data_IF_834761333172
#
_entry.id   IF_834761333172
#
_cell.length_a   1.000
_cell.length_b   1.000
_cell.length_c   1.000
_cell.angle_alpha   90.00
_cell.angle_beta   90.00
_cell.angle_gamma   90.00
#
_symmetry.space_group_name_H-M   'P 1'
#
loop_
_entity.id
_entity.type
_entity.pdbx_description
1 polymer ?
#
# COMPACT_ATOMS: atom_id res chain seq x y z
N UNK A 1 4.42 20.02 5.87
CA UNK A 1 2.77 19.85 5.32
C UNK A 1 2.69 19.52 4.06
N UNK A 2 2.30 18.47 3.38
CA UNK A 2 2.56 19.05 1.56
C UNK A 2 1.15 19.29 1.49
N UNK A 3 0.57 20.25 1.34
CA UNK A 3 -0.61 21.19 0.65
C UNK A 3 -0.29 21.18 -0.55
N UNK A 4 -0.43 21.14 -1.46
CA UNK A 4 0.21 21.26 -2.90
C UNK A 4 -1.25 22.17 -3.41
N UNK A 5 -2.66 21.99 -2.94
CA UNK A 5 -3.40 22.66 -3.48
C UNK A 5 -4.58 22.93 -1.96
N UNK A 6 -4.43 24.42 -2.01
CA UNK A 6 -5.36 24.67 -0.77
C UNK A 6 -6.78 24.85 -1.35
N UNK A 7 -7.64 24.30 -0.61
CA UNK A 7 -9.47 24.20 -0.28
C UNK A 7 -9.62 24.81 0.98
N UNK A 8 -10.80 26.30 0.49
CA UNK A 8 -11.31 26.71 1.37
C UNK A 8 -12.83 26.40 1.39
N UNK A 9 -13.30 26.44 2.50
CA UNK A 9 -14.91 25.87 2.69
C UNK A 9 -15.47 26.11 1.96
N UNK A 10 -15.30 27.33 1.61
CA UNK A 10 -16.52 27.54 0.41
C UNK A 10 -16.81 26.98 -0.76
N UNK A 11 -14.97 26.27 -1.21
CA UNK A 11 -15.30 25.27 -1.80
C UNK A 11 -15.62 23.88 -1.71
N UNK A 12 -15.62 23.22 -0.46
CA UNK A 12 -15.66 22.35 -0.18
C UNK A 12 -16.95 21.80 0.00
N UNK A 13 -17.80 22.54 0.86
CA UNK A 13 -18.84 22.75 0.82
C UNK A 13 -19.92 22.15 -0.56
N UNK A 14 -19.77 22.60 -1.87
CA UNK A 14 -20.49 22.34 -2.41
C UNK A 14 -20.63 20.59 -2.92
N UNK A 15 -19.64 20.59 -2.78
CA UNK A 15 -19.09 18.90 -3.11
C UNK A 15 -19.49 17.82 -2.28
N UNK A 16 -19.34 18.16 -0.78
CA UNK A 16 -19.98 17.36 0.44
C UNK A 16 -21.50 17.53 0.33
N UNK A 17 -22.09 18.60 0.02
CA UNK A 17 -23.81 18.65 -0.48
C UNK A 17 -23.91 17.60 -1.65
N UNK A 18 -23.38 17.82 -2.54
CA UNK A 18 -23.46 16.86 -3.56
C UNK A 18 -23.47 15.37 -3.36
N UNK A 19 -22.81 15.23 -2.48
CA UNK A 19 -22.54 13.72 -2.33
C UNK A 19 -23.43 13.12 -1.07
N UNK A 20 -24.39 14.01 -0.21
CA UNK A 20 -25.35 13.50 0.78
C UNK A 20 -24.62 13.81 1.94
N UNK A 21 -23.36 14.42 2.29
CA UNK A 21 -22.71 14.23 3.68
C UNK A 21 -22.47 15.06 4.34
N UNK A 22 -23.74 15.81 4.21
CA UNK A 22 -24.36 16.52 4.91
C UNK A 22 -23.50 18.31 4.85
N UNK A 23 -23.51 19.31 6.22
CA UNK A 23 -23.24 20.68 5.75
C UNK A 23 -22.32 20.54 6.35
N UNK A 24 -20.38 21.43 5.88
CA UNK A 24 -19.48 21.10 6.47
C UNK A 24 -19.33 22.26 7.63
N UNK A 25 -18.76 21.76 8.85
CA UNK A 25 -18.30 21.83 9.87
C UNK A 25 -17.28 22.74 10.25
N UNK A 26 -16.41 21.90 9.59
CA UNK A 26 -14.75 22.14 9.63
C UNK A 26 -13.93 21.52 8.58
N UNK A 27 -12.83 21.90 8.36
CA UNK A 27 -11.89 20.95 6.71
C UNK A 27 -10.82 21.92 7.82
N UNK A 28 -9.51 20.91 7.63
CA UNK A 28 -8.31 21.00 8.39
C UNK A 28 -7.32 20.09 7.27
N UNK A 29 -6.46 20.88 6.82
CA UNK A 29 -5.47 20.12 6.26
C UNK A 29 -4.66 19.09 6.77
N UNK A 30 -4.54 17.55 6.25
CA UNK A 30 -3.69 16.70 7.01
C UNK A 30 -2.17 16.32 7.35
N UNK A 31 -1.66 16.59 7.99
CA UNK A 31 0.00 16.80 8.00
C UNK A 31 0.78 15.27 7.62
N UNK A 32 0.06 15.06 6.91
CA UNK A 32 0.92 13.68 6.94
C UNK A 32 0.40 13.50 5.18
N UNK A 33 1.08 12.44 4.09
CA UNK A 33 0.66 12.23 2.96
C UNK A 33 1.46 12.92 2.13
N UNK A 34 2.30 12.17 1.02
CA UNK A 34 3.63 12.74 0.12
C UNK A 34 3.18 12.98 -0.88
N UNK A 35 1.90 12.11 -1.62
CA UNK A 35 1.88 12.25 -3.06
C UNK A 35 0.46 13.13 -3.18
N UNK A 36 -0.54 13.42 -2.59
CA UNK A 36 -1.66 13.89 -2.54
C UNK A 36 -2.14 14.98 -1.60
N UNK A 37 -2.98 16.12 -1.70
CA UNK A 37 -3.73 16.76 -0.45
C UNK A 37 -4.70 16.41 -0.54
N UNK A 38 -4.51 15.98 1.20
CA UNK A 38 -5.38 15.78 1.84
C UNK A 38 -6.04 16.57 2.66
N UNK A 39 -7.30 16.45 3.34
CA UNK A 39 -7.91 17.51 4.37
C UNK A 39 -9.37 15.97 5.32
N UNK A 40 -8.58 16.40 6.69
CA UNK A 40 -10.10 16.19 6.89
C UNK A 40 -11.22 16.84 6.63
N UNK A 41 -12.24 16.31 7.18
CA UNK A 41 -13.45 17.20 6.84
C UNK A 41 -14.60 17.21 7.36
N UNK A 42 -15.43 17.45 8.41
CA UNK A 42 -16.33 17.32 9.40
C UNK A 42 -17.39 18.26 9.15
N UNK A 43 -18.48 17.07 8.79
CA UNK A 43 -19.85 17.93 8.76
C UNK A 43 -21.30 17.59 9.76
N UNK A 44 -22.06 18.02 10.03
CA UNK A 44 -23.35 17.19 10.76
C UNK A 44 -23.53 15.64 10.54
N UNK A 45 -23.09 15.21 9.50
CA UNK A 45 -23.37 13.74 9.58
C UNK A 45 -22.43 13.04 9.73
N UNK A 46 -21.07 13.10 9.94
CA UNK A 46 -19.89 12.46 9.93
C UNK A 46 -18.19 12.81 9.59
N UNK A 47 -17.43 12.33 9.96
CA UNK A 47 -16.77 12.46 9.62
C UNK A 47 -15.59 11.92 8.74
N UNK A 48 -15.04 12.67 7.35
CA UNK A 48 -14.25 12.34 6.11
C UNK A 48 -13.04 12.52 5.76
N UNK A 49 -12.58 12.32 4.73
CA UNK A 49 -10.78 12.80 4.52
C UNK A 49 -11.00 13.12 3.01
N UNK A 50 -11.14 13.99 2.36
CA UNK A 50 -11.26 14.85 1.27
C UNK A 50 -9.67 14.68 0.49
N UNK A 51 -9.56 14.00 -0.83
CA UNK A 51 -8.20 14.15 -1.14
C UNK A 51 -8.55 14.23 -2.70
N UNK A 52 -7.52 15.54 -2.85
CA UNK A 52 -7.20 16.04 -3.94
C UNK A 52 -5.80 15.42 -4.82
N UNK A 53 -5.89 14.49 -6.14
CA UNK A 53 -5.44 13.83 -6.74
C UNK A 53 -4.07 14.86 -7.64
N UNK A 54 -3.02 15.14 -7.16
CA UNK A 54 -2.31 15.99 -7.67
C UNK A 54 -1.61 15.09 -8.74
N UNK A 55 -1.10 14.10 -8.88
CA UNK A 55 -0.65 13.14 -9.80
C UNK A 55 -1.31 12.00 -10.60
N UNK A 56 -2.22 11.80 -10.25
CA UNK A 56 -3.08 10.83 -10.73
C UNK A 56 -4.32 11.35 -11.09
N UNK A 57 -4.59 10.96 -12.92
CA UNK A 57 -5.42 11.52 -13.22
C UNK A 57 -7.10 10.78 -13.41
N UNK A 58 -8.05 11.53 -14.27
CA UNK A 58 -9.42 11.20 -13.72
C UNK A 58 -9.75 9.81 -14.31
N UNK A 59 -8.81 9.29 -15.14
CA UNK A 59 -8.72 8.09 -15.84
C UNK A 59 -8.01 7.25 -15.08
N UNK A 60 -7.13 7.08 -14.45
CA UNK A 60 -6.25 6.11 -13.58
C UNK A 60 -6.94 6.15 -12.44
N UNK A 61 -8.32 6.78 -12.07
CA UNK A 61 -8.26 6.62 -10.32
C UNK A 61 -9.70 5.61 -10.18
N UNK A 62 -10.07 5.31 -11.88
CA UNK A 62 -11.79 4.37 -11.10
C UNK A 62 -11.28 3.20 -10.89
N UNK A 63 -9.96 2.44 -11.15
CA UNK A 63 -9.55 1.44 -10.53
C UNK A 63 -9.17 1.31 -9.05
N UNK A 64 -9.09 2.09 -8.39
CA UNK A 64 -8.46 2.24 -7.04
C UNK A 64 -9.36 2.44 -6.05
N UNK A 65 -10.37 3.36 -6.30
CA UNK A 65 -11.73 3.97 -5.87
C UNK A 65 -12.73 2.95 -5.80
N UNK A 66 -12.81 2.56 -6.97
CA UNK A 66 -13.91 1.04 -7.31
C UNK A 66 -13.39 0.14 -6.55
N UNK A 67 -12.23 -0.74 -6.47
CA UNK A 67 -11.37 -1.32 -5.44
C UNK A 67 -11.75 -1.23 -4.08
N UNK A 68 -11.64 0.07 -3.32
CA UNK A 68 -11.43 0.29 -1.94
C UNK A 68 -13.56 -0.04 -1.61
N UNK A 69 -14.08 0.77 -2.76
CA UNK A 69 -15.82 0.47 -2.87
C UNK A 69 -15.81 -0.94 -2.15
N UNK A 70 -15.24 -1.67 -3.65
CA UNK A 70 -15.79 -3.28 -3.44
C UNK A 70 -15.46 -3.93 -2.31
N UNK A 71 -14.16 -3.53 -1.81
CA UNK A 71 -13.56 -4.19 -0.26
C UNK A 71 -14.75 -3.71 0.90
N UNK A 72 -14.96 -2.53 0.92
CA UNK A 72 -15.69 -2.37 1.86
C UNK A 72 -17.15 -3.00 1.79
N UNK A 73 -17.96 -2.89 0.73
CA UNK A 73 -18.90 -3.74 0.47
C UNK A 73 -18.82 -5.24 1.09
N UNK A 74 -17.88 -5.75 0.66
CA UNK A 74 -17.37 -7.37 1.20
C UNK A 74 -16.94 -7.35 2.64
N UNK A 75 -17.12 -6.19 3.54
CA UNK A 75 -16.91 -6.38 4.82
C UNK A 75 -15.16 -6.18 5.29
N UNK A 76 -14.30 -5.42 4.52
CA UNK A 76 -12.80 -5.33 4.58
C UNK A 76 -12.96 -3.93 5.07
N UNK A 77 -12.30 -3.34 6.09
CA UNK A 77 -12.15 -2.06 6.62
C UNK A 77 -11.70 -1.19 6.23
N UNK A 78 -11.93 -0.76 4.82
CA UNK A 78 -11.47 0.26 4.04
C UNK A 78 -12.02 1.10 4.19
N UNK A 79 -11.86 2.93 4.00
CA UNK A 79 -12.49 3.97 3.53
C UNK A 79 -12.95 3.75 2.38
N UNK A 80 -14.10 3.57 2.93
CA UNK A 80 -15.42 3.88 1.52
C UNK A 80 -15.55 4.91 0.42
N UNK A 81 -15.41 5.14 -0.75
CA UNK A 81 -15.71 6.63 -1.49
C UNK A 81 -16.65 6.30 -2.08
N UNK A 82 -17.44 8.22 -1.47
CA UNK A 82 -18.16 8.56 -1.52
C UNK A 82 -18.95 8.93 -3.26
N UNK A 83 -20.39 8.49 -3.77
CA UNK A 83 -20.40 8.63 -4.95
C UNK A 83 -21.48 10.28 -5.35
N UNK A 84 -21.55 11.01 -6.08
CA UNK A 84 -22.63 11.85 -6.29
C UNK A 84 -24.08 11.20 -6.39
N UNK A 85 -24.70 12.05 -5.60
CA UNK A 85 -26.26 11.52 -5.39
C UNK A 85 -26.54 11.30 -7.02
N UNK A 86 -26.67 12.45 -7.87
CA UNK A 86 -26.88 12.51 -9.38
C UNK A 86 -26.74 10.79 -9.96
N UNK A 87 -27.98 11.06 -10.92
CA UNK A 87 -28.51 9.49 -11.46
C UNK A 87 -26.66 9.04 -12.43
N UNK A 88 -26.33 8.32 -12.19
CA UNK A 88 -24.82 7.70 -12.58
C UNK A 88 -23.88 8.96 -12.21
N UNK A 89 -23.81 9.05 -11.15
CA UNK A 89 -22.50 9.87 -9.88
C UNK A 89 -21.30 9.16 -9.96
N UNK A 90 -20.77 9.29 -10.42
CA UNK A 90 -19.21 8.72 -9.83
C UNK A 90 -18.52 8.95 -8.71
N UNK A 91 -17.97 8.21 -8.47
CA UNK A 91 -16.75 8.44 -6.78
C UNK A 91 -15.16 9.11 -6.84
N UNK A 92 -14.98 9.43 -8.64
CA UNK A 92 -14.09 10.89 -8.69
C UNK A 92 -14.89 11.72 -9.04
N UNK A 93 -14.80 13.03 -8.56
CA UNK A 93 -14.95 14.01 -8.59
C UNK A 93 -14.06 14.97 -9.11
N UNK A 94 -14.52 16.22 -9.39
CA UNK A 94 -13.60 17.44 -9.43
C UNK A 94 -13.47 18.62 -8.63
N UNK A 95 -12.37 19.08 -8.12
CA UNK A 95 -12.47 20.06 -7.62
C UNK A 95 -10.72 21.06 -7.76
N UNK A 96 -11.32 22.45 -7.95
CA UNK A 96 -9.82 23.28 -8.15
C UNK A 96 -9.39 22.58 -9.52
N UNK A 97 -10.22 22.05 -10.46
CA UNK A 97 -9.13 21.45 -11.90
C UNK A 97 -8.56 20.16 -11.37
N UNK A 98 -8.70 19.61 -10.33
CA UNK A 98 -8.02 18.14 -10.03
C UNK A 98 -9.06 17.45 -9.65
N UNK A 99 -8.66 15.79 -10.20
CA UNK A 99 -9.23 14.96 -9.34
C UNK A 99 -9.51 15.16 -8.13
N UNK A 100 -10.47 14.45 -7.10
CA UNK A 100 -10.84 14.43 -5.93
C UNK A 100 -12.06 13.07 -5.42
N UNK A 101 -11.54 12.78 -4.79
CA UNK A 101 -12.26 11.64 -3.46
C UNK A 101 -12.79 12.27 -2.35
N UNK A 102 -13.90 11.67 -1.65
CA UNK A 102 -14.42 11.64 -0.28
C UNK A 102 -14.69 10.19 0.05
N UNK A 103 -13.13 10.08 1.26
CA UNK A 103 -13.73 8.87 2.15
C UNK A 103 -14.54 9.38 3.00
N UNK A 104 -14.82 7.94 4.38
CA UNK A 104 -15.06 7.42 5.24
C UNK A 104 -13.73 8.11 6.29
N UNK A 105 -13.37 8.60 7.39
CA UNK A 105 -12.49 9.04 7.93
C UNK A 105 -12.36 7.48 9.23
N UNK A 106 -11.25 6.74 8.75
CA UNK A 106 -11.05 5.41 9.91
C UNK A 106 -10.44 6.14 11.10
N UNK A 107 -10.93 5.34 12.24
CA UNK A 107 -10.95 5.78 13.84
C UNK A 107 -9.50 5.15 14.13
N UNK A 108 -8.42 5.47 15.29
CA UNK A 108 -7.62 4.60 15.77
C UNK A 108 -6.47 5.57 14.80
N UNK A 109 -5.23 5.15 15.30
CA UNK A 109 -3.81 5.27 14.83
C UNK A 109 -2.99 4.06 14.69
N UNK A 110 -2.28 4.62 13.91
CA UNK A 110 -1.01 3.92 13.18
C UNK A 110 -0.14 3.40 14.10
N UNK A 111 0.45 1.92 14.32
CA UNK A 111 1.20 1.59 15.01
C UNK A 111 2.42 1.30 14.28
N UNK A 112 3.93 2.37 14.96
CA UNK A 112 4.68 2.13 14.06
C UNK A 112 6.00 1.62 14.79
N UNK A 113 5.28 0.89 15.84
CA UNK A 113 6.51 -0.24 16.92
C UNK A 113 5.21 -1.44 16.69
N UNK A 114 5.04 -2.32 15.55
CA UNK A 114 4.58 -3.56 15.79
C UNK A 114 4.86 -4.77 17.09
N UNK A 115 3.43 -5.33 17.55
CA UNK A 115 4.46 -6.34 18.09
C UNK A 115 3.34 -7.46 17.73
N UNK A 116 3.40 -8.52 18.15
CA UNK A 116 3.16 -10.37 17.38
C UNK A 116 1.78 -9.80 17.13
N UNK A 117 0.74 -9.23 17.88
CA UNK A 117 -0.59 -9.12 17.89
C UNK A 117 -1.11 -8.20 16.73
N UNK A 118 -0.68 -7.36 16.38
CA UNK A 118 -0.60 -5.83 15.48
C UNK A 118 -0.52 -7.05 14.08
N UNK A 119 0.74 -7.60 13.92
CA UNK A 119 1.30 -8.78 13.03
C UNK A 119 0.40 -9.62 12.48
N UNK A 120 -0.89 -10.53 13.69
CA UNK A 120 -1.66 -11.39 13.03
C UNK A 120 -2.59 -10.63 12.61
N UNK A 121 -3.34 -9.47 13.18
CA UNK A 121 -4.62 -8.44 12.68
C UNK A 121 -4.03 -8.58 11.08
N UNK A 122 -3.30 -7.86 10.87
CA UNK A 122 -2.86 -6.99 9.78
C UNK A 122 -2.91 -8.86 8.76
N UNK A 123 -2.00 -9.85 9.66
CA UNK A 123 -1.92 -11.07 8.60
C UNK A 123 -3.34 -11.83 7.85
N UNK A 124 -4.53 -11.62 9.14
CA UNK A 124 -5.85 -12.28 9.18
C UNK A 124 -6.64 -10.68 8.37
N UNK A 125 -6.33 -9.87 8.42
CA UNK A 125 -7.23 -9.00 7.39
C UNK A 125 -6.52 -9.02 5.83
N UNK A 126 -5.08 -8.98 5.87
CA UNK A 126 -4.46 -8.80 4.38
C UNK A 126 -5.26 -10.35 3.06
N UNK A 127 -5.38 -11.51 3.99
CA UNK A 127 -6.46 -12.88 3.78
C UNK A 127 -7.74 -12.97 3.52
N UNK A 128 -8.03 -11.71 4.51
CA UNK A 128 -9.76 -11.49 3.83
C UNK A 128 -9.89 -10.49 2.72
N UNK A 129 -8.84 -9.51 2.68
CA UNK A 129 -8.99 -8.41 1.72
C UNK A 129 -8.53 -9.31 -0.01
N UNK A 130 -7.30 -10.16 -0.05
CA UNK A 130 -7.19 -11.12 -1.18
C UNK A 130 -8.53 -11.74 -1.33
N UNK A 131 -9.26 -12.57 -0.85
CA UNK A 131 -10.21 -13.17 -0.97
C UNK A 131 -11.85 -12.50 -1.60
N UNK A 132 -12.10 -10.97 -0.77
CA UNK A 132 -12.97 -9.96 -1.11
C UNK A 132 -12.81 -9.58 -2.52
N UNK A 133 -11.10 -9.55 -2.22
CA UNK A 133 -11.05 -8.73 -4.16
C UNK A 133 -11.58 -9.34 -4.93
N UNK A 134 -11.03 -11.23 -4.90
CA UNK A 134 -11.43 -11.97 -5.73
C UNK A 134 -12.42 -11.92 -7.20
N UNK A 135 -13.15 -11.42 -7.08
CA UNK A 135 -14.51 -11.18 -8.14
C UNK A 135 -13.98 -9.61 -8.46
N UNK A 136 -13.28 -9.16 -7.92
CA UNK A 136 -13.21 -7.47 -8.22
C UNK A 136 -13.32 -7.73 -10.03
N UNK A 137 -14.33 -6.99 -10.85
CA UNK A 137 -13.96 -6.67 -12.28
C UNK A 137 -13.39 -6.42 -13.20
N UNK A 138 -12.30 -5.29 -12.71
CA UNK A 138 -11.89 -4.18 -13.29
C UNK A 138 -10.13 -5.01 -13.00
N UNK A 139 -9.37 -4.26 -14.05
CA UNK A 139 -8.30 -5.48 -13.96
C UNK A 139 -7.44 -4.10 -14.76
N UNK A 140 -5.82 -3.97 -13.23
CA UNK A 140 -4.69 -2.82 -13.72
C UNK A 140 -3.37 -3.54 -13.18
N UNK A 141 -2.76 -3.77 -14.04
CA UNK A 141 -1.23 -4.60 -13.91
C UNK A 141 -0.41 -3.67 -12.63
N UNK A 142 -0.10 -4.64 -11.83
CA UNK A 142 0.80 -3.85 -11.10
C UNK A 142 2.21 -2.86 -11.26
N UNK A 143 1.73 -1.37 -11.16
CA UNK A 143 2.66 -0.90 -12.17
C UNK A 143 3.87 -0.80 -11.87
N UNK A 144 4.41 -1.24 -10.13
CA UNK A 144 5.91 -1.20 -9.79
C UNK A 144 6.55 -2.89 -9.67
N UNK A 145 5.27 -3.88 -11.05
CA UNK A 145 6.27 -4.76 -10.64
C UNK A 145 7.50 -5.29 -11.87
N UNK A 146 8.09 -6.39 -12.49
CA UNK A 146 8.90 -6.55 -12.85
C UNK A 146 9.24 -5.84 -13.68
N UNK A 147 8.29 -5.39 -15.01
CA UNK A 147 8.89 -4.89 -16.07
C UNK A 147 9.05 -3.21 -15.62
N UNK A 148 8.67 -2.74 -14.66
CA UNK A 148 9.25 -1.42 -14.01
C UNK A 148 10.59 -1.35 -13.53
N UNK A 149 10.61 -2.99 -12.58
CA UNK A 149 12.37 -2.89 -11.85
C UNK A 149 13.14 -3.35 -13.37
N UNK A 150 12.83 -3.59 -14.33
CA UNK A 150 13.99 -3.61 -15.98
C UNK A 150 14.10 -2.58 -16.09
N UNK A 151 12.94 -1.56 -16.50
CA UNK A 151 13.30 -0.17 -16.59
C UNK A 151 14.25 1.00 -15.59
N UNK A 152 14.01 0.43 -14.53
CA UNK A 152 14.02 1.53 -13.67
C UNK A 152 16.04 1.07 -12.90
N UNK A 153 16.03 0.03 -13.02
CA UNK A 153 17.75 -0.64 -12.59
C UNK A 153 18.77 0.31 -13.51
N UNK A 154 18.64 0.29 -14.62
CA UNK A 154 19.60 0.78 -15.22
C UNK A 154 19.59 2.47 -14.92
N UNK A 155 18.53 2.62 -14.67
CA UNK A 155 18.23 4.58 -14.57
C UNK A 155 19.04 5.11 -13.52
N UNK A 156 19.10 3.70 -12.21
CA UNK A 156 19.60 4.21 -10.92
C UNK A 156 20.89 3.72 -10.32
N UNK A 157 21.30 2.58 -11.12
CA UNK A 157 22.61 1.99 -11.19
C UNK A 157 24.13 3.41 -11.35
N UNK A 158 24.06 4.53 -11.96
CA UNK A 158 25.26 5.43 -11.92
C UNK A 158 24.69 6.09 -10.27
N UNK A 159 24.28 5.83 -9.85
CA UNK A 159 24.30 6.50 -8.30
C UNK A 159 24.78 5.44 -6.84
N UNK A 160 24.73 4.22 -7.77
CA UNK A 160 24.80 3.35 -6.69
C UNK A 160 26.81 2.84 -6.35
N UNK A 161 27.26 2.87 -5.44
CA UNK A 161 28.76 2.37 -5.50
C UNK A 161 28.77 0.75 -6.00
N UNK A 162 29.95 0.05 -6.67
CA UNK A 162 30.29 -0.98 -7.27
C UNK A 162 29.42 -2.25 -6.18
N UNK A 163 29.73 -2.57 -4.98
CA UNK A 163 28.68 -3.07 -4.12
C UNK A 163 27.41 -3.35 -4.47
N UNK A 164 26.71 -2.29 -4.37
CA UNK A 164 25.08 -1.90 -4.39
C UNK A 164 24.68 -2.00 -5.92
N UNK A 165 25.78 -2.08 -6.40
CA UNK A 165 25.58 -1.93 -8.19
C UNK A 165 25.60 -3.84 -8.30
N UNK A 166 26.75 -4.35 -7.61
CA UNK A 166 26.54 -6.15 -8.17
C UNK A 166 25.16 -6.30 -7.57
N UNK A 167 24.73 -6.33 -6.27
CA UNK A 167 23.76 -6.74 -5.48
C UNK A 167 22.19 -5.94 -6.31
N UNK A 168 22.13 -5.04 -6.98
CA UNK A 168 21.29 -4.55 -7.61
C UNK A 168 21.13 -5.63 -9.13
N UNK A 169 22.19 -5.54 -10.03
CA UNK A 169 21.97 -6.59 -11.33
C UNK A 169 21.92 -8.12 -10.51
N UNK A 170 22.35 -8.37 -9.62
CA UNK A 170 21.94 -9.77 -9.71
C UNK A 170 21.08 -10.02 -9.09
N UNK A 171 20.33 -9.27 -8.09
CA UNK A 171 18.76 -9.71 -7.70
C UNK A 171 17.65 -9.57 -9.38
N UNK A 172 18.19 -8.23 -9.52
CA UNK A 172 17.26 -8.04 -10.89
C UNK A 172 17.19 -9.12 -11.99
N UNK A 173 18.33 -10.07 -12.04
CA UNK A 173 18.66 -11.07 -12.81
C UNK A 173 18.08 -12.61 -12.48
N UNK A 174 18.15 -12.32 -10.86
CA UNK A 174 17.51 -13.38 -10.15
C UNK A 174 15.86 -13.19 -9.81
N UNK A 175 15.43 -12.25 -10.17
CA UNK A 175 14.16 -12.09 -9.82
C UNK A 175 13.10 -12.76 -11.59
N UNK A 176 14.00 -11.96 -12.52
CA UNK A 176 13.95 -12.11 -14.31
C UNK A 176 13.82 -13.57 -14.24
N UNK A 177 14.51 -14.53 -13.55
CA UNK A 177 14.83 -15.92 -13.81
C UNK A 177 13.31 -16.57 -13.09
N UNK A 178 13.43 -16.40 -11.54
CA UNK A 178 11.95 -16.46 -10.53
C UNK A 178 10.69 -16.49 -11.56
N UNK A 179 10.77 -15.02 -12.05
CA UNK A 179 9.25 -14.99 -13.03
C UNK A 179 9.06 -16.15 -14.73
N UNK A 180 9.91 -16.67 -14.51
CA UNK A 180 10.16 -17.08 -16.05
C UNK A 180 9.81 -18.75 -15.56
N UNK A 181 9.67 -19.03 -14.26
CA UNK A 181 9.31 -20.52 -13.58
C UNK A 181 8.05 -20.96 -13.67
N UNK A 182 7.83 -21.85 -14.19
CA UNK A 182 6.54 -22.55 -14.00
C UNK A 182 5.42 -22.37 -12.58
N UNK A 183 6.43 -22.07 -11.06
CA UNK A 183 5.69 -22.31 -10.24
C UNK A 183 5.74 -20.74 -9.84
N UNK A 184 6.41 -19.59 -10.84
CA UNK A 184 5.91 -18.47 -10.33
C UNK A 184 4.44 -17.68 -11.15
N UNK A 185 4.27 -18.95 -12.39
CA UNK A 185 3.46 -18.70 -13.41
C UNK A 185 1.93 -19.33 -12.59
N UNK A 186 2.09 -20.29 -11.96
CA UNK A 186 1.03 -20.90 -11.07
C UNK A 186 0.82 -20.38 -9.59
N UNK A 187 0.90 -18.60 -9.20
CA UNK A 187 1.39 -18.29 -7.72
C UNK A 187 -0.19 -17.55 -8.25
N UNK A 188 -1.36 -17.88 -6.93
CA UNK A 188 -2.56 -17.34 -7.46
C UNK A 188 -2.20 -15.74 -7.74
N UNK A 189 -3.82 -15.04 -8.48
CA UNK A 189 -3.24 -13.36 -8.57
C UNK A 189 -4.69 -13.19 -8.03
N UNK A 190 -4.95 -11.79 -8.03
CA UNK A 190 -5.51 -10.62 -7.49
C UNK A 190 -5.23 -9.50 -7.20
N UNK A 191 -6.26 -8.96 -6.94
CA UNK A 191 -6.35 -7.25 -6.31
C UNK A 191 -4.74 -7.63 -5.55
N UNK A 192 -4.41 -6.54 -5.28
CA UNK A 192 -3.09 -6.75 -4.30
C UNK A 192 -3.33 -5.39 -3.08
N UNK A 193 -2.68 -4.28 -2.47
CA UNK A 193 -2.64 -3.53 -1.86
C UNK A 193 -1.71 -2.88 -2.00
N UNK A 194 0.06 -3.71 -2.35
CA UNK A 194 1.09 -3.21 -2.84
C UNK A 194 1.90 -2.16 -2.27
N UNK A 195 1.81 -1.85 -1.37
CA UNK A 195 1.75 -0.77 -0.24
C UNK A 195 1.14 -0.94 1.48
N UNK A 196 1.11 -2.10 1.81
CA UNK A 196 0.42 -2.16 3.06
C UNK A 196 1.76 -2.19 4.30
N UNK A 197 2.08 -0.98 4.38
CA UNK A 197 2.95 -0.47 5.65
C UNK A 197 2.12 -0.30 6.55
N UNK A 198 3.15 0.24 7.83
CA UNK A 198 2.60 0.13 9.23
C UNK A 198 2.04 1.52 9.58
N UNK A 199 2.10 2.30 8.85
CA UNK A 199 1.81 3.48 8.95
C UNK A 199 0.39 3.95 7.89
N UNK A 200 0.07 2.82 7.26
CA UNK A 200 -1.24 2.90 6.33
C UNK A 200 -2.27 1.76 6.98
N UNK A 201 -2.23 0.95 8.37
CA UNK A 201 -2.79 0.67 8.74
C UNK A 201 -3.17 1.22 10.12
N UNK A 202 -4.85 1.20 10.61
CA UNK A 202 -5.51 1.80 11.81
C UNK A 202 -5.91 1.08 13.11
N UNK A 203 -5.50 1.41 14.05
CA UNK A 203 -5.73 0.37 15.16
C UNK A 203 -6.29 0.93 16.23
N UNK A 204 -7.23 0.77 17.07
CA UNK A 204 -7.50 0.77 18.28
C UNK A 204 -7.63 -0.17 19.36
N UNK A 205 -7.56 0.44 20.82
CA UNK A 205 -7.28 -0.42 21.68
C UNK A 205 -5.89 -0.80 22.26
N UNK A 206 -5.76 -1.65 23.15
CA UNK A 206 -4.63 -2.55 23.75
C UNK A 206 -4.51 -3.38 24.03
N UNK A 207 -3.60 -4.47 24.75
CA UNK A 207 -3.98 -6.21 24.71
C UNK A 207 -4.85 -6.87 24.07
N UNK A 208 -5.88 -7.22 24.84
CA UNK A 208 -6.91 -8.07 24.76
C UNK A 208 -8.05 -7.07 23.98
N UNK A 209 -7.96 -6.06 24.22
CA UNK A 209 -9.16 -5.07 22.96
C UNK A 209 -8.04 -4.28 21.80
N UNK A 210 -7.43 -4.91 21.20
CA UNK A 210 -6.50 -4.84 20.52
C UNK A 210 -7.48 -4.41 19.14
N UNK A 211 -7.95 -3.93 18.44
CA UNK A 211 -8.63 -4.31 16.57
C UNK A 211 -7.42 -3.34 15.79
N UNK A 212 -7.64 -3.97 14.67
CA UNK A 212 -7.74 -3.56 13.58
C UNK A 212 -8.83 -2.46 13.22
N UNK A 213 -8.54 -1.02 12.67
CA UNK A 213 -10.15 -0.37 12.57
C UNK A 213 -10.11 -0.13 11.07
N UNK A 214 -9.25 -0.32 10.29
CA UNK A 214 -9.14 -0.62 8.52
C UNK A 214 -7.34 0.07 8.79
N UNK A 215 -7.49 -0.21 7.02
CA UNK A 215 -6.13 0.36 6.33
C UNK A 215 -6.93 1.36 4.54
N UNK A 216 -6.07 2.24 4.33
CA UNK A 216 -5.78 2.95 3.34
C UNK A 216 -4.56 3.04 2.39
N UNK A 217 -4.66 4.04 1.37
CA UNK A 217 -3.47 4.16 0.57
C UNK A 217 -3.70 3.02 -0.35
N UNK A 218 -4.90 3.03 -1.19
CA UNK A 218 -4.85 1.83 -2.38
C UNK A 218 -4.18 2.23 -3.75
N UNK A 219 -3.56 3.84 -3.72
CA UNK A 219 -2.59 4.09 -4.88
C UNK A 219 -1.66 3.25 -5.76
N UNK A 220 -0.88 2.49 -5.12
CA UNK A 220 0.03 1.66 -5.33
C UNK A 220 -0.85 0.26 -5.91
N UNK A 221 -2.12 -0.04 -5.44
CA UNK A 221 -2.94 -1.14 -5.76
C UNK A 221 -2.76 -1.60 -6.89
N UNK A 222 -2.82 -2.95 -7.84
CA UNK A 222 -2.78 -3.83 -8.93
C UNK A 222 -3.06 -5.05 -9.02
N UNK A 223 -2.88 -5.52 -10.26
CA UNK A 223 -3.26 -7.25 -10.05
C UNK A 223 -2.35 -7.74 -10.12
N UNK A 224 -1.72 -8.86 -9.32
CA UNK A 224 -0.49 -9.75 -8.99
C UNK A 224 -0.97 -10.50 -8.23
N UNK A 225 0.45 -11.41 -7.97
CA UNK A 225 0.63 -12.60 -6.76
C UNK A 225 0.56 -11.77 -5.26
N UNK A 226 -0.79 -12.92 -5.00
CA UNK A 226 -0.77 -12.29 -3.49
C UNK A 226 0.37 -12.78 -2.26
N UNK A 227 1.14 -13.54 -2.90
CA UNK A 227 2.24 -13.68 -2.35
C UNK A 227 3.35 -12.21 -2.57
N UNK A 228 3.53 -12.00 -3.32
CA UNK A 228 3.68 -10.63 -3.66
C UNK A 228 3.61 -9.23 -2.15
N UNK A 229 1.85 -9.37 -2.33
CA UNK A 229 1.87 -8.14 -1.08
C UNK A 229 1.94 -9.09 0.23
N UNK A 230 2.03 -10.35 0.47
CA UNK A 230 2.28 -10.93 1.83
C UNK A 230 3.69 -10.40 1.57
N UNK A 231 4.47 -10.70 0.90
CA UNK A 231 5.69 -9.83 1.01
C UNK A 231 6.35 -8.75 0.95
N UNK A 232 5.28 -7.76 0.76
CA UNK A 232 5.59 -6.49 0.83
C UNK A 232 4.90 -6.20 2.86
N UNK A 233 4.06 -6.23 3.23
CA UNK A 233 3.37 -6.57 4.60
C UNK A 233 5.06 -7.32 5.64
N UNK A 234 5.35 -8.21 5.03
CA UNK A 234 6.52 -9.01 5.91
C UNK A 234 7.44 -8.21 6.04
N UNK A 235 8.25 -7.32 4.90
CA UNK A 235 9.32 -6.73 5.05
C UNK A 235 9.00 -5.65 5.32
N UNK A 236 8.02 -4.74 5.65
CA UNK A 236 7.86 -3.71 7.39
C UNK A 236 7.45 -4.07 8.24
N UNK A 237 6.52 -5.17 8.96
CA UNK A 237 5.74 -4.93 9.69
C UNK A 237 6.55 -6.21 10.77
N UNK A 238 7.37 -7.16 9.55
CA UNK A 238 8.36 -8.29 10.54
C UNK A 238 9.91 -8.18 10.10
N UNK A 239 10.28 -6.74 10.28
CA UNK A 239 11.75 -6.56 10.58
C UNK A 239 12.21 -5.52 11.30
N UNK A 240 13.30 -5.90 11.86
CA UNK A 240 13.76 -4.82 12.87
C UNK A 240 14.41 -3.56 11.52
N UNK A 241 14.25 -2.48 12.40
CA UNK A 241 13.76 -1.58 11.20
C UNK A 241 15.65 -1.01 11.36
N UNK A 242 16.77 -1.24 12.03
CA UNK A 242 18.29 -0.83 12.24
C UNK A 242 19.03 -1.73 11.33
N UNK A 243 18.60 -3.15 11.45
CA UNK A 243 19.48 -4.10 10.84
C UNK A 243 18.73 -4.69 9.62
N UNK A 244 17.48 -4.62 9.38
CA UNK A 244 16.49 -5.59 8.61
C UNK A 244 16.40 -7.08 8.66
N UNK A 245 17.00 -7.71 9.94
CA UNK A 245 16.66 -8.69 10.29
C UNK A 245 15.17 -8.95 10.34
N UNK A 246 14.70 -10.16 10.30
CA UNK A 246 13.61 -10.52 10.62
C UNK A 246 12.95 -10.88 11.54
N UNK A 247 11.73 -10.06 11.83
CA UNK A 247 11.95 -10.52 13.92
C UNK A 247 10.50 -12.22 13.83
N UNK A 248 11.19 -13.08 14.04
CA UNK A 248 10.61 -14.43 13.79
C UNK A 248 8.77 -14.45 14.07
N UNK A 249 8.76 -14.20 15.49
CA UNK A 249 7.77 -13.98 16.12
C UNK A 249 6.75 -12.83 15.77
N UNK A 250 7.08 -12.26 15.03
CA UNK A 250 5.78 -10.97 13.97
C UNK A 250 5.62 -11.72 12.97
N UNK A 251 6.73 -12.18 12.15
CA UNK A 251 6.48 -13.09 10.84
C UNK A 251 5.41 -14.36 11.22
N UNK A 252 5.71 -15.22 12.33
CA UNK A 252 5.26 -16.25 12.72
C UNK A 252 3.45 -16.05 12.71
N UNK A 253 3.25 -14.86 13.58
CA UNK A 253 2.15 -14.31 13.76
C UNK A 253 1.14 -13.85 12.64
N UNK A 254 2.42 -13.00 11.89
CA UNK A 254 1.54 -12.94 10.39
C UNK A 254 1.22 -13.36 9.64
N UNK A 255 1.78 -14.64 9.51
CA UNK A 255 2.01 -15.89 8.05
C UNK A 255 0.57 -16.72 9.48
N UNK A 256 0.77 -17.15 10.52
CA UNK A 256 0.00 -17.94 11.41
C UNK A 256 -1.83 -17.69 10.96
N UNK A 257 -1.62 -16.44 11.41
CA UNK A 257 -3.18 -15.18 11.10
C UNK A 257 -3.69 -15.49 9.66
N UNK A 258 -3.10 -14.79 8.59
CA UNK A 258 -2.97 -15.03 7.07
C UNK A 258 -3.37 -16.44 6.80
N UNK A 259 -2.46 -17.74 7.47
CA UNK A 259 -3.18 -18.79 6.78
C UNK A 259 -4.25 -19.84 7.20
N UNK A 260 -4.92 -19.34 8.55
CA UNK A 260 -5.94 -19.41 9.27
C UNK A 260 -7.10 -19.01 8.33
N UNK A 261 -7.27 -18.33 7.43
CA UNK A 261 -8.32 -17.27 6.52
C UNK A 261 -7.88 -17.85 5.04
N UNK A 262 -6.53 -18.24 4.41
CA UNK A 262 -5.95 -18.61 3.65
C UNK A 262 -5.07 -19.06 3.45
N UNK A 263 -5.04 -20.46 3.96
CA UNK A 263 -3.82 -21.19 3.54
C UNK A 263 -2.78 -21.31 2.37
N UNK A 264 -1.55 -21.09 2.72
CA UNK A 264 -0.76 -21.36 1.24
C UNK A 264 -0.53 -22.43 0.28
N UNK A 265 -0.27 -22.52 -0.69
CA UNK A 265 -0.42 -23.13 -1.56
C UNK A 265 1.54 -23.81 -1.34
N UNK A 266 1.53 -24.48 -2.28
CA UNK A 266 3.01 -25.38 -1.98
C UNK A 266 3.45 -24.38 -2.85
N UNK A 267 3.46 -24.23 -4.13
CA UNK A 267 4.13 -23.32 -4.96
C UNK A 267 4.18 -21.81 -4.05
N UNK A 268 3.44 -21.11 -3.11
CA UNK A 268 3.79 -19.60 -2.54
C UNK A 268 4.77 -20.14 -1.38
N UNK A 269 4.72 -21.46 -0.48
CA UNK A 269 5.82 -21.81 0.30
C UNK A 269 7.01 -21.66 -0.20
N UNK A 270 7.11 -22.17 -1.22
CA UNK A 270 8.55 -22.40 -1.92
C UNK A 270 9.01 -21.06 -2.23
N UNK A 271 8.05 -20.60 -2.95
CA UNK A 271 8.72 -18.85 -3.32
C UNK A 271 8.62 -17.86 -2.60
N UNK A 272 7.87 -17.86 -1.61
CA UNK A 272 7.88 -16.76 -0.43
C UNK A 272 9.62 -16.18 0.24
N UNK A 273 10.40 -17.41 -0.16
CA UNK A 273 11.74 -16.80 0.30
C UNK A 273 12.49 -15.31 -0.71
N UNK A 274 11.64 -16.13 -2.26
CA UNK A 274 11.98 -14.96 -3.59
C UNK A 274 11.16 -14.36 -3.39
N UNK A 275 10.17 -13.98 -2.96
CA UNK A 275 8.74 -12.69 -3.16
C UNK A 275 9.32 -11.83 -1.84
N UNK A 276 10.28 -12.31 -0.60
CA UNK A 276 10.66 -11.11 0.30
C UNK A 276 11.72 -10.76 -0.47
N UNK A 277 12.50 -11.11 -0.92
CA UNK A 277 13.81 -10.27 -2.02
C UNK A 277 13.14 -9.32 -2.74
N UNK A 278 11.83 -9.96 -3.74
CA UNK A 278 11.52 -9.03 -4.81
C UNK A 278 10.62 -7.80 -3.79
N UNK A 279 9.54 -8.45 -2.98
CA UNK A 279 9.25 -6.98 -2.24
C UNK A 279 10.38 -6.04 -1.79
N UNK A 280 11.78 -6.52 -1.35
CA UNK A 280 12.65 -5.37 -0.74
C UNK A 280 13.47 -4.90 -1.54
N UNK A 281 13.51 -5.57 -2.94
CA UNK A 281 14.06 -4.83 -4.62
C UNK A 281 13.09 -3.78 -4.86
N UNK A 282 11.79 -4.20 -4.75
CA UNK A 282 10.70 -2.89 -5.23
C UNK A 282 10.90 -1.79 -4.39
N UNK A 283 10.80 -1.84 -3.40
CA UNK A 283 11.15 -0.67 -2.64
C UNK A 283 12.66 0.20 -2.12
N UNK A 284 13.32 -0.80 -1.96
CA UNK A 284 14.74 -0.11 -2.57
C UNK A 284 15.08 0.46 -3.41
N UNK A 285 14.22 -0.01 -4.83
CA UNK A 285 14.35 0.74 -6.05
C UNK A 285 13.51 1.89 -5.98
N UNK A 286 12.42 1.83 -5.63
CA UNK A 286 11.48 3.72 -5.59
C UNK A 286 11.77 4.28 -4.40
N UNK A 287 12.72 3.66 -3.88
CA UNK A 287 13.54 4.84 -2.86
C UNK A 287 14.65 5.82 -2.92
N UNK A 288 15.46 4.93 -3.93
CA UNK A 288 16.81 5.38 -5.08
C UNK A 288 16.20 6.12 -5.76
N UNK A 289 15.17 6.11 -6.50
CA UNK A 289 14.15 6.76 -7.65
C UNK A 289 13.86 7.91 -7.07
N UNK A 290 13.27 8.02 -5.91
CA UNK A 290 12.87 9.54 -5.09
C UNK A 290 13.84 10.82 -4.54
N UNK A 291 14.93 9.54 -4.26
CA UNK A 291 16.11 10.38 -3.85
C UNK A 291 17.39 10.82 -4.93
N UNK A 292 17.44 10.12 -6.04
CA UNK A 292 18.27 10.59 -7.11
C UNK A 292 17.46 11.25 -8.13
N UNK A 293 16.16 10.97 -8.18
CA UNK A 293 15.62 11.84 -9.52
C UNK A 293 13.97 12.15 -8.61
N UNK A 294 14.63 13.35 -8.18
CA UNK A 294 13.13 13.91 -7.53
C UNK A 294 12.75 15.20 -8.65
N UNK A 295 10.90 14.80 -8.94
CA UNK A 295 10.83 15.61 -9.51
C UNK A 295 10.39 17.02 -8.95
N UNK A 296 10.23 17.92 -10.33
CA UNK A 296 10.08 19.20 -9.84
C UNK A 296 8.77 19.74 -8.49
N UNK A 297 9.03 19.45 -7.71
CA UNK A 297 7.86 19.73 -6.82
C UNK A 297 7.44 19.88 -5.62
N UNK A 298 9.01 18.19 -5.20
CA UNK A 298 8.69 17.70 -3.95
C UNK A 298 10.18 18.66 -3.14
N UNK A 299 9.30 19.10 -2.17
CA UNK A 299 9.42 19.11 -0.74
C UNK A 299 9.39 18.21 -0.25
N UNK A 300 9.76 17.00 -0.50
CA UNK A 300 9.66 15.26 -0.11
C UNK A 300 11.10 15.17 0.11
N UNK A 301 10.91 15.27 1.67
CA UNK A 301 12.64 14.46 2.58
C UNK A 301 11.94 13.00 1.98
N UNK A 302 12.56 12.55 0.87
CA UNK A 302 12.98 11.59 0.92
C UNK A 302 12.84 10.23 1.52
N UNK A 303 12.47 9.15 1.58
CA UNK A 303 12.80 8.06 2.52
C UNK A 303 14.36 7.43 2.00
N UNK A 304 14.91 6.95 3.47
CA UNK A 304 16.47 6.62 3.49
C UNK A 304 16.20 5.21 2.77
N UNK A 305 16.84 4.87 1.88
CA UNK A 305 17.00 3.38 0.66
C UNK A 305 17.66 2.70 1.49
N UNK A 306 18.88 2.95 2.06
CA UNK A 306 19.83 2.27 3.03
C UNK A 306 18.91 1.25 3.84
N UNK A 307 17.41 1.51 4.53
CA UNK A 307 16.69 0.93 4.90
C UNK A 307 16.22 -0.91 4.28
N UNK A 308 15.46 -0.81 2.78
CA UNK A 308 15.17 -1.74 1.97
C UNK A 308 16.47 -2.59 1.38
N UNK A 309 17.37 -1.71 1.46
CA UNK A 309 19.42 -2.25 0.98
C UNK A 309 19.39 -3.62 2.22
N UNK A 310 19.09 -3.44 3.21
CA UNK A 310 19.41 -3.92 4.39
C UNK A 310 18.57 -5.25 4.24
N UNK A 311 17.06 -5.14 5.02
CA UNK A 311 16.32 -6.38 4.26
C UNK A 311 16.80 -7.32 3.05
N UNK A 312 16.87 -6.36 1.84
CA UNK A 312 17.30 -7.06 0.48
C UNK A 312 18.34 -8.36 1.01
N UNK A 313 19.30 -7.69 1.18
CA UNK A 313 20.72 -8.30 2.18
C UNK A 313 20.56 -9.68 2.52
N UNK A 314 19.61 -8.92 3.83
CA UNK A 314 19.18 -10.30 4.86
C UNK A 314 18.90 -11.23 4.75
N UNK A 315 17.47 -10.98 3.68
CA UNK A 315 16.68 -11.82 2.78
C UNK A 315 17.52 -12.55 1.29
N UNK A 316 18.48 -12.23 0.83
CA UNK A 316 19.56 -13.11 0.19
C UNK A 316 19.80 -13.81 1.38
N UNK A 317 20.57 -13.65 2.17
CA UNK A 317 22.21 -14.57 2.92
C UNK A 317 21.19 -14.98 3.90
N UNK A 318 20.08 -15.05 4.42
CA UNK A 318 19.25 -15.58 5.08
C UNK A 318 17.75 -15.94 4.50
N UNK A 319 17.81 -17.26 3.43
CA UNK A 319 16.33 -17.22 3.14
C UNK A 319 15.26 -18.01 3.90
N UNK A 320 14.39 -16.96 4.56
CA UNK A 320 13.27 -17.82 5.64
C UNK A 320 12.49 -18.59 4.71
N UNK A 321 12.18 -19.98 5.63
CA UNK A 321 10.77 -20.73 4.99
C UNK A 321 9.96 -20.60 5.94
N UNK A 322 8.38 -20.74 5.32
CA UNK A 322 7.46 -20.46 6.29
C UNK A 322 7.60 -21.56 7.23
N UNK A 323 7.16 -21.60 8.65
CA UNK A 323 7.26 -22.34 9.66
C UNK A 323 6.28 -23.84 8.86
N UNK A 324 6.43 -24.73 9.13
CA UNK A 324 5.73 -26.19 9.00
C UNK A 324 4.60 -26.43 9.83
#
# INVERSE_FOLDING_TARGET
>A
MAVYTEVSPAEAAPLLLSLGLGQLQDIAACSGGIENTNYFVNTDQGSYVLTLFERLTFEQLPFYLHLMKHLAQNGVPVPAPHAALTPGGGIVHMLKGKPASVVDRLQGRSELAPRSAHCAAVGDMLARMHLAGRDYPRQQANLRALPWWNETVPVVLPYLNPDQSRLMRSELAYQNHVAASSAYQALPRGPIHGDLFRDNVMFEGSGDSLRLTGFFDFYFAGWDSWLFDISVSLNDWCVDLSTGAEDSARAQAFLGAYQSVRPLIAQERSLLPAMLRAGALRFWLSRLWDLHLPREAELLQAHDPGHFERVLRQRASHPCGVPG
#
